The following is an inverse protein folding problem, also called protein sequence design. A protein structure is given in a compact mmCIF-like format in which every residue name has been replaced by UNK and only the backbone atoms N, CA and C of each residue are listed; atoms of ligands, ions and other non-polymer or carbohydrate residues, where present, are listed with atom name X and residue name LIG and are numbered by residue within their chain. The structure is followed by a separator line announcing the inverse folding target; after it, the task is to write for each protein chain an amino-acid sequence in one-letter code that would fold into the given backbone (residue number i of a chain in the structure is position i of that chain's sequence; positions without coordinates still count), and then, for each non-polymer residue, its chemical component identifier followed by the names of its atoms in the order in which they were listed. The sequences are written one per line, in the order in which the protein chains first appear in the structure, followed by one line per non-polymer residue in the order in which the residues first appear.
data_IF_055821319328
#
_entry.id   IF_055821319328
#
_cell.length_a   1.000
_cell.length_b   1.000
_cell.length_c   1.000
_cell.angle_alpha   90.00
_cell.angle_beta   90.00
_cell.angle_gamma   90.00
#
_symmetry.space_group_name_H-M   'P 1'
#
loop_
_entity.id
_entity.type
_entity.pdbx_description
1 polymer ?
#
# COMPACT_ATOMS: atom_id res chain seq x y z
N UNK A 1 9.63 -2.33 3.30
CA UNK A 1 8.72 -2.10 2.57
C UNK A 1 9.51 -1.94 0.96
N UNK A 2 11.02 -1.99 1.20
CA UNK A 2 11.98 -1.42 0.28
C UNK A 2 12.24 -2.56 -0.86
N UNK A 3 12.77 -3.79 0.68
CA UNK A 3 12.94 -4.93 0.37
C UNK A 3 12.13 -5.79 0.16
N UNK A 4 10.64 -5.38 -0.20
CA UNK A 4 8.92 -6.42 -0.78
C UNK A 4 8.78 -5.63 -2.03
N UNK A 5 9.41 -4.15 -2.07
CA UNK A 5 9.45 -4.42 -3.61
C UNK A 5 10.61 -4.32 -4.73
N UNK A 6 11.34 -4.62 -4.19
CA UNK A 6 12.49 -5.23 -4.71
C UNK A 6 12.03 -7.16 -5.06
N UNK A 7 11.88 -7.32 -3.94
CA UNK A 7 11.15 -8.79 -4.08
C UNK A 7 10.16 -9.17 -5.55
N UNK A 8 9.16 -8.07 -5.49
CA UNK A 8 8.16 -7.81 -6.46
C UNK A 8 9.48 -7.62 -7.96
N UNK A 9 10.14 -7.03 -7.74
CA UNK A 9 11.37 -6.87 -9.26
C UNK A 9 11.54 -7.94 -9.53
N UNK A 10 12.05 -9.01 -8.47
CA UNK A 10 12.77 -10.65 -8.68
C UNK A 10 11.78 -11.17 -9.16
N UNK A 11 10.20 -11.27 -8.51
CA UNK A 11 9.29 -12.43 -8.88
C UNK A 11 8.85 -11.93 -10.27
N UNK A 12 8.82 -10.61 -10.42
CA UNK A 12 8.19 -10.25 -11.83
C UNK A 12 9.32 -10.88 -13.27
N UNK A 13 10.81 -11.30 -12.90
CA UNK A 13 11.56 -11.91 -13.67
C UNK A 13 11.18 -12.76 -14.27
N UNK A 14 10.79 -13.59 -13.08
CA UNK A 14 10.52 -15.47 -13.72
C UNK A 14 10.33 -15.53 -14.57
N UNK A 15 10.38 -16.45 -15.70
CA UNK A 15 9.59 -16.37 -16.84
C UNK A 15 8.16 -17.28 -16.40
N UNK A 16 7.83 -17.92 -15.50
CA UNK A 16 6.90 -18.28 -15.23
C UNK A 16 5.70 -17.46 -14.93
N UNK A 17 6.21 -16.45 -14.14
CA UNK A 17 5.54 -15.12 -13.46
C UNK A 17 4.97 -14.18 -14.34
N UNK A 18 5.77 -14.06 -15.69
CA UNK A 18 5.37 -13.19 -16.40
C UNK A 18 3.77 -12.99 -17.08
N UNK A 19 3.51 -11.64 -17.03
CA UNK A 19 2.21 -11.62 -17.96
C UNK A 19 2.41 -10.97 -19.48
N UNK A 20 1.22 -11.86 -20.09
CA UNK A 20 1.32 -11.79 -21.68
C UNK A 20 0.33 -10.23 -21.85
N UNK A 21 1.26 -9.46 -21.52
CA UNK A 21 0.89 -8.30 -22.14
C UNK A 21 0.59 -7.86 -23.22
N UNK A 22 -0.39 -7.44 -24.16
CA UNK A 22 -0.45 -7.03 -25.42
C UNK A 22 0.92 -5.81 -26.01
N UNK A 23 1.83 -6.77 -27.20
CA UNK A 23 2.71 -5.76 -27.97
C UNK A 23 2.42 -5.01 -28.68
N UNK A 24 2.80 -3.98 -28.63
CA UNK A 24 2.86 -2.99 -30.16
C UNK A 24 1.25 -2.14 -29.35
N UNK A 25 0.81 -2.22 -28.54
CA UNK A 25 -0.08 -0.82 -28.32
C UNK A 25 0.36 0.34 -27.83
N UNK A 26 -0.28 1.87 -28.25
CA UNK A 26 0.48 2.80 -27.74
C UNK A 26 0.16 2.78 -26.19
N UNK A 27 1.00 3.63 -25.55
CA UNK A 27 1.22 4.06 -24.24
C UNK A 27 -0.38 4.53 -23.75
N UNK A 28 -1.39 5.04 -24.80
CA UNK A 28 -2.21 5.69 -24.96
C UNK A 28 -3.67 5.05 -24.60
N UNK A 29 -3.07 3.75 -25.38
CA UNK A 29 -4.10 2.47 -25.67
C UNK A 29 -4.09 1.36 -24.67
N UNK A 30 -2.60 1.47 -24.07
CA UNK A 30 -2.44 0.51 -22.42
C UNK A 30 -2.89 1.21 -21.20
N UNK A 31 -3.00 2.57 -21.15
CA UNK A 31 -3.32 3.25 -20.62
C UNK A 31 -4.93 3.36 -20.18
N UNK A 32 -5.47 3.29 -21.22
CA UNK A 32 -7.23 2.81 -21.29
C UNK A 32 -7.72 1.59 -21.31
N UNK A 33 -6.81 0.26 -21.57
CA UNK A 33 -6.73 -1.09 -21.63
C UNK A 33 -6.55 -1.23 -19.96
N UNK A 34 -5.16 -0.54 -19.34
CA UNK A 34 -5.53 -0.68 -17.88
C UNK A 34 -6.54 0.37 -17.09
N UNK A 35 -6.76 1.04 -17.50
CA UNK A 35 -8.20 1.86 -16.84
C UNK A 35 -9.34 1.09 -16.92
N UNK A 36 -9.60 0.25 -18.26
CA UNK A 36 -10.42 -0.45 -18.00
C UNK A 36 -10.37 -2.07 -17.68
N UNK A 37 -9.31 -2.50 -17.74
CA UNK A 37 -8.99 -3.62 -16.93
C UNK A 37 -8.87 -3.71 -15.38
N UNK A 38 -7.49 -2.62 -15.11
CA UNK A 38 -8.11 -2.32 -13.93
C UNK A 38 -8.77 -0.75 -13.15
N UNK A 39 -9.21 0.11 -14.20
CA UNK A 39 -10.51 0.34 -13.83
C UNK A 39 -11.21 0.02 -12.68
N UNK A 40 -11.78 -1.23 -12.33
CA UNK A 40 -11.53 -1.68 -11.18
C UNK A 40 -11.11 -1.56 -9.98
N UNK A 41 -9.11 -1.41 -10.22
CA UNK A 41 -8.52 -0.69 -9.01
C UNK A 41 -8.03 0.37 -8.94
N UNK A 42 -8.15 0.75 -10.20
CA UNK A 42 -7.84 2.29 -10.20
C UNK A 42 -8.83 3.11 -10.53
N UNK A 43 -9.99 2.84 -11.32
CA UNK A 43 -11.23 3.47 -11.65
C UNK A 43 -11.96 4.60 -10.51
N UNK A 44 -12.84 5.32 -11.12
CA UNK A 44 -13.45 5.87 -10.50
C UNK A 44 -14.05 5.50 -9.09
N UNK A 45 -13.25 4.91 -7.98
CA UNK A 45 -13.72 4.36 -6.92
C UNK A 45 -14.20 5.75 -6.03
N UNK A 46 -15.14 5.96 -5.62
CA UNK A 46 -14.93 6.97 -4.62
C UNK A 46 -14.78 6.64 -3.10
N UNK A 47 -14.00 7.70 -2.61
CA UNK A 47 -13.37 8.11 -1.27
C UNK A 47 -13.54 6.94 -0.73
N UNK A 48 -14.44 6.72 0.02
CA UNK A 48 -15.01 6.13 1.09
C UNK A 48 -14.29 4.72 0.65
N UNK A 49 -14.98 4.55 -1.03
CA UNK A 49 -14.64 2.81 -0.75
C UNK A 49 -12.57 2.64 -0.55
N UNK A 50 -12.09 3.49 -0.84
CA UNK A 50 -11.16 3.65 -1.23
C UNK A 50 -10.08 3.56 0.30
N UNK A 51 -10.50 4.47 1.07
CA UNK A 51 -10.64 4.44 2.48
C UNK A 51 -11.05 3.02 3.08
N UNK A 52 -11.98 2.47 2.79
CA UNK A 52 -12.38 1.52 3.39
C UNK A 52 -11.14 0.06 3.40
N UNK A 53 -11.32 -0.07 1.57
CA UNK A 53 -9.90 -1.07 0.95
C UNK A 53 -8.58 -0.81 1.79
N UNK A 54 -8.08 -0.06 2.00
CA UNK A 54 -7.17 0.30 2.76
C UNK A 54 -6.47 -0.05 3.94
N UNK A 55 -8.02 0.58 4.77
CA UNK A 55 -8.40 0.55 6.18
C UNK A 55 -8.25 -0.41 6.46
N UNK A 56 -9.02 -1.95 5.77
CA UNK A 56 -9.54 -3.27 5.84
C UNK A 56 -8.53 -4.01 6.28
N UNK A 57 -7.17 -3.78 5.26
CA UNK A 57 -5.88 -4.23 5.29
C UNK A 57 -5.14 -3.90 6.85
N UNK A 58 -4.92 -2.18 7.07
CA UNK A 58 -4.26 -2.02 8.21
C UNK A 58 -4.84 -2.76 9.41
N UNK A 59 -6.66 -3.03 9.45
CA UNK A 59 -7.13 -3.49 10.53
C UNK A 59 -6.59 -4.83 10.31
N UNK A 60 -7.07 -5.55 8.94
CA UNK A 60 -6.13 -6.96 9.41
C UNK A 60 -5.29 -6.94 9.62
N UNK A 61 -3.87 -6.30 9.15
CA UNK A 61 -2.64 -6.46 9.60
C UNK A 61 -2.40 -6.05 11.00
N UNK A 62 -3.46 -5.34 11.32
CA UNK A 62 -3.49 -4.84 13.39
C UNK A 62 -3.99 -5.68 14.12
N UNK A 63 -5.17 -6.72 13.40
CA UNK A 63 -5.40 -7.98 14.27
C UNK A 63 -4.24 -8.79 14.15
N UNK A 64 -3.96 -9.52 13.05
CA UNK A 64 -2.79 -10.82 13.13
C UNK A 64 -1.67 -10.26 14.00
N UNK A 65 -1.19 -8.96 13.81
CA UNK A 65 -0.38 -8.77 14.61
C UNK A 65 -0.33 -9.10 16.18
N UNK A 66 -1.80 -8.30 16.26
CA UNK A 66 -1.78 -8.53 17.52
C UNK A 66 -1.62 -10.24 18.42
N UNK A 67 -2.52 -11.28 17.35
CA UNK A 67 -2.10 -12.56 17.97
C UNK A 67 -0.98 -13.02 17.59
N UNK A 68 0.25 -12.22 16.87
CA UNK A 68 1.41 -12.86 16.36
C UNK A 68 3.01 -11.99 16.45
N UNK A 69 2.43 -11.19 17.85
CA UNK A 69 3.20 -10.57 18.48
C UNK A 69 4.04 -9.65 17.38
N UNK A 70 3.30 -9.11 16.42
CA UNK A 70 3.37 -8.12 15.69
C UNK A 70 3.71 -9.07 14.23
N UNK A 71 4.45 -10.24 14.29
CA UNK A 71 5.27 -10.40 12.76
C UNK A 71 4.10 -10.54 11.50
N UNK A 72 3.26 -11.16 11.88
CA UNK A 72 2.17 -11.07 10.78
C UNK A 72 2.06 -9.79 9.97
N UNK A 73 1.83 -8.48 10.77
CA UNK A 73 1.74 -7.43 10.46
C UNK A 73 2.98 -7.25 9.38
N UNK A 74 4.13 -7.55 9.39
CA UNK A 74 5.15 -6.84 8.83
C UNK A 74 5.67 -7.83 7.68
N UNK A 75 4.65 -8.95 7.28
CA UNK A 75 4.13 -9.43 6.34
C UNK A 75 2.95 -8.82 5.12
N UNK A 76 1.58 -8.24 5.85
CA UNK A 76 0.78 -7.81 5.54
C UNK A 76 0.90 -6.63 4.91
N UNK A 77 1.50 -5.89 5.28
CA UNK A 77 1.49 -4.55 4.96
C UNK A 77 2.47 -4.28 3.94
N UNK A 78 3.69 -5.00 3.82
CA UNK A 78 4.64 -5.14 2.76
C UNK A 78 4.34 -5.87 1.60
N UNK A 79 3.04 -6.09 1.63
CA UNK A 79 2.30 -7.08 0.91
C UNK A 79 2.02 -6.25 -0.78
N UNK A 80 1.25 -5.34 -0.52
CA UNK A 80 0.98 -4.25 -1.71
C UNK A 80 2.50 -3.71 -2.34
N UNK A 81 3.74 -3.35 -1.69
CA UNK A 81 5.01 -3.01 -2.24
C UNK A 81 5.55 -3.92 -3.36
N UNK A 82 5.28 -5.62 -2.39
CA UNK A 82 5.78 -6.74 -3.97
C UNK A 82 5.17 -6.40 -4.59
N UNK A 83 3.66 -6.40 -5.25
CA UNK A 83 2.32 -6.04 -6.15
C UNK A 83 3.40 -5.19 -6.63
N UNK A 84 3.33 -4.11 -6.56
CA UNK A 84 3.64 -2.86 -7.20
C UNK A 84 5.43 -2.83 -7.74
N UNK A 85 6.18 -3.45 -7.18
CA UNK A 85 7.44 -3.85 -7.79
C UNK A 85 7.67 -5.07 -8.80
N UNK A 86 6.46 -6.04 -8.89
CA UNK A 86 6.38 -6.63 -9.78
C UNK A 86 5.07 -6.04 -11.17
N UNK A 87 4.57 -4.97 -10.60
CA UNK A 87 3.63 -4.66 -11.87
C UNK A 87 4.56 -3.65 -12.48
N UNK A 88 5.67 -3.00 -11.88
CA UNK A 88 6.86 -1.98 -12.79
C UNK A 88 7.65 -3.05 -13.25
N UNK A 89 8.09 -3.93 -13.10
CA UNK A 89 8.40 -5.02 -13.72
C UNK A 89 7.95 -5.90 -15.14
N UNK A 90 6.51 -6.11 -15.18
CA UNK A 90 5.67 -6.57 -16.11
C UNK A 90 5.95 -5.59 -17.44
N UNK A 91 5.74 -4.68 -17.15
CA UNK A 91 5.42 -3.23 -17.93
C UNK A 91 6.96 -3.00 -18.57
N UNK A 92 7.76 -3.00 -17.96
CA UNK A 92 9.44 -2.91 -18.36
C UNK A 92 9.92 -4.38 -19.34
N UNK A 93 9.45 -5.36 -18.85
CA UNK A 93 9.25 -6.66 -19.49
C UNK A 93 8.72 -6.67 -21.26
N UNK A 94 7.73 -5.92 -20.90
CA UNK A 94 7.04 -5.88 -21.96
C UNK A 94 7.45 -4.78 -23.13
N UNK A 95 8.27 -4.19 -22.33
CA UNK A 95 9.13 -3.26 -23.87
C UNK A 95 8.22 -1.99 -23.08
N UNK A 96 7.70 -1.63 -22.46
CA UNK A 96 7.14 -0.07 -21.77
C UNK A 96 8.04 0.20 -20.87
N UNK A 97 8.39 1.87 -21.30
CA UNK A 97 8.61 2.57 -20.17
C UNK A 97 7.97 2.48 -18.86
N UNK A 98 8.85 2.09 -17.72
CA UNK A 98 7.64 1.69 -16.57
C UNK A 98 7.62 3.32 -15.89
N UNK A 99 7.88 4.24 -16.32
CA UNK A 99 8.00 5.63 -15.60
C UNK A 99 6.63 6.08 -15.91
N UNK A 100 6.17 5.85 -17.00
CA UNK A 100 4.23 6.32 -16.74
C UNK A 100 4.14 5.96 -15.80
N UNK A 101 3.60 4.91 -14.73
CA UNK A 101 2.88 5.09 -13.59
C UNK A 101 3.42 5.42 -12.54
N UNK A 102 4.49 6.37 -12.66
CA UNK A 102 4.75 7.36 -11.45
C UNK A 102 3.88 8.32 -11.27
N UNK A 103 3.09 8.98 -12.62
CA UNK A 103 1.95 9.86 -12.34
C UNK A 103 0.98 9.10 -11.55
N UNK A 104 0.84 8.21 -11.56
CA UNK A 104 -0.68 7.27 -11.07
C UNK A 104 -0.38 6.74 -9.90
N UNK A 105 0.91 6.50 -9.17
CA UNK A 105 1.24 6.38 -7.92
C UNK A 105 1.95 6.76 -6.73
N UNK A 106 2.82 8.20 -7.38
CA UNK A 106 3.42 9.44 -6.62
C UNK A 106 2.55 9.82 -6.44
N UNK A 107 1.54 10.75 -6.42
CA UNK A 107 1.21 11.76 -5.92
C UNK A 107 0.28 11.48 -4.30
N UNK A 108 -0.48 9.96 -4.51
CA UNK A 108 -0.55 9.29 -2.99
C UNK A 108 -0.19 8.73 -1.97
N UNK A 109 0.66 8.41 -2.49
CA UNK A 109 1.80 7.43 -2.47
C UNK A 109 2.97 8.27 -1.62
N UNK A 110 2.88 9.17 -1.75
CA UNK A 110 3.65 10.07 -0.66
C UNK A 110 3.09 10.54 0.61
N UNK A 111 1.41 10.42 0.90
CA UNK A 111 1.04 10.18 1.73
C UNK A 111 0.48 8.71 2.56
N UNK A 112 0.54 8.09 1.53
CA UNK A 112 0.06 6.87 1.85
C UNK A 112 1.26 5.94 2.52
N UNK A 113 2.55 6.18 2.14
CA UNK A 113 3.21 5.28 2.61
C UNK A 113 3.85 6.02 4.01
N UNK A 114 3.67 6.92 4.49
CA UNK A 114 4.10 7.32 5.79
C UNK A 114 3.01 6.95 6.64
N UNK A 115 1.64 6.57 6.25
CA UNK A 115 0.53 5.94 6.95
C UNK A 115 0.85 4.73 7.39
N UNK A 116 1.05 3.84 6.70
CA UNK A 116 1.38 2.34 6.31
C UNK A 116 2.77 1.79 7.31
N UNK A 117 3.70 2.82 6.90
CA UNK A 117 4.27 3.01 8.07
C UNK A 117 4.34 3.03 9.44
N UNK A 118 3.53 4.13 9.68
CA UNK A 118 2.97 4.24 10.84
C UNK A 118 1.95 2.94 11.54
N UNK A 119 0.47 2.90 10.93
CA UNK A 119 0.19 2.02 11.53
C UNK A 119 0.83 0.30 11.51
N UNK A 120 1.64 -0.18 10.97
CA UNK A 120 2.65 -0.74 10.84
C UNK A 120 3.33 -1.27 12.45
N UNK A 121 3.89 0.06 12.32
CA UNK A 121 5.08 0.47 13.59
C UNK A 121 3.95 0.41 14.94
N UNK A 122 2.87 0.09 14.57
CA UNK A 122 1.92 0.81 15.84
C UNK A 122 1.59 -0.72 16.28
N UNK A 123 1.60 -1.32 15.22
CA UNK A 123 0.93 -3.02 15.40
C UNK A 123 1.86 -3.74 15.76
N UNK A 124 3.05 -3.57 15.26
CA UNK A 124 4.47 -3.91 15.47
C UNK A 124 4.63 -3.92 17.33
N UNK A 125 4.30 -2.97 17.52
CA UNK A 125 4.49 -2.22 18.81
C UNK A 125 3.64 -2.84 20.19
N UNK A 126 2.35 -2.92 19.71
CA UNK A 126 1.07 -3.28 20.78
C UNK A 126 1.31 -5.26 20.21
N UNK A 127 1.96 -5.66 19.47
CA UNK A 127 2.41 -7.06 19.73
C UNK A 127 3.88 -7.20 20.46
N UNK A 128 4.61 -6.38 20.58
CA UNK A 128 5.76 -6.36 21.33
C UNK A 128 5.97 -6.56 22.84
N UNK A 129 4.87 -5.56 22.85
CA UNK A 129 4.89 -5.16 24.39
C UNK A 129 4.38 -6.72 25.53
N UNK A 130 3.49 -7.74 24.26
CA UNK A 130 3.31 -8.87 25.20
C UNK A 130 4.58 -9.27 25.70
N UNK A 131 5.60 -9.71 24.74
CA UNK A 131 7.00 -10.47 25.33
C UNK A 131 8.04 -9.51 25.69
N UNK A 132 7.95 -8.13 25.47
CA UNK A 132 8.72 -7.31 26.56
C UNK A 132 8.49 -6.18 27.51
N UNK A 133 7.37 -6.82 28.08
CA UNK A 133 6.73 -5.90 28.61
C UNK A 133 7.46 -4.23 29.38
N UNK A 134 7.51 -2.85 29.70
CA UNK A 134 8.21 -2.13 30.02
C UNK A 134 8.16 -2.74 32.16
N UNK A 135 9.79 -2.76 32.51
CA UNK A 135 10.30 -2.62 33.83
C UNK A 135 9.19 -2.35 35.10
N UNK A 136 8.50 -3.11 35.67
CA UNK A 136 7.61 -2.98 36.54
C UNK A 136 6.26 -2.85 36.29
N UNK A 137 5.70 -3.04 35.44
CA UNK A 137 4.48 -3.22 34.57
C UNK A 137 4.11 -4.27 34.20
N UNK A 138 2.96 -5.06 34.54
CA UNK A 138 2.35 -5.59 34.63
C UNK A 138 1.92 -5.93 32.86
N UNK A 139 2.38 -7.16 31.95
CA UNK A 139 2.02 -7.49 30.47
C UNK A 139 0.44 -7.04 30.47
N UNK A 140 -0.71 -7.23 31.27
CA UNK A 140 -1.84 -6.93 30.67
C UNK A 140 -2.05 -5.00 30.95
N UNK A 141 -1.66 -4.05 32.09
CA UNK A 141 -1.36 -3.06 32.09
C UNK A 141 -0.67 -1.84 30.85
N UNK A 142 1.05 -2.96 30.52
CA UNK A 142 1.72 -2.45 29.25
C UNK A 142 0.76 -2.50 28.23
N UNK A 143 0.07 -3.69 27.85
CA UNK A 143 -0.80 -4.66 26.49
C UNK A 143 -1.80 -2.94 26.39
N UNK A 144 -2.80 -3.02 28.03
CA UNK A 144 -3.62 -2.08 27.22
C UNK A 144 -3.28 -0.40 27.44
N UNK A 145 -2.42 0.05 27.81
CA UNK A 145 -1.81 1.33 27.16
C UNK A 145 -1.06 1.07 25.53
N UNK A 146 -0.30 0.86 25.87
CA UNK A 146 0.04 0.60 23.39
C UNK A 146 -1.69 -0.18 22.81
N UNK A 147 -2.74 -0.64 23.25
CA UNK A 147 -3.68 -0.49 22.72
C UNK A 147 -4.41 0.93 22.69
N UNK A 148 -4.09 1.19 23.62
CA UNK A 148 -5.01 2.83 23.59
C UNK A 148 -3.89 3.56 22.70
N UNK A 149 -2.69 3.56 22.61
CA UNK A 149 -2.11 4.78 22.39
C UNK A 149 -1.87 4.07 20.41
N UNK A 150 -2.41 2.83 20.10
CA UNK A 150 -2.45 2.59 19.10
C UNK A 150 -3.82 3.40 18.23
N UNK A 151 -5.01 3.22 19.01
CA UNK A 151 -6.11 3.34 18.99
C UNK A 151 -6.13 5.06 18.55
N UNK A 152 -4.90 5.60 19.26
CA UNK A 152 -4.86 7.48 19.07
C UNK A 152 -4.20 7.65 17.96
N UNK A 153 -3.42 6.76 17.59
CA UNK A 153 -2.38 7.05 16.29
C UNK A 153 -3.53 6.26 15.45
N UNK A 154 -3.95 5.54 15.28
CA UNK A 154 -4.92 5.29 14.26
C UNK A 154 -6.39 6.26 14.16
N UNK A 155 -6.63 6.80 15.15
CA UNK A 155 -7.86 8.04 14.77
C UNK A 155 -6.98 9.00 14.55
N UNK A 156 -5.97 9.81 14.82
CA UNK A 156 -5.50 10.89 15.35
C UNK A 156 -4.52 11.40 13.71
N UNK A 157 -4.07 10.19 13.10
CA UNK A 157 -2.86 9.98 12.12
C UNK A 157 -3.30 9.36 10.74
N UNK A 158 -3.60 7.85 11.32
CA UNK A 158 -3.81 7.03 10.29
C UNK A 158 -4.91 7.11 9.45
N UNK A 159 -6.16 7.11 9.86
CA UNK A 159 -7.37 7.43 9.09
C UNK A 159 -7.43 8.98 8.70
N UNK A 160 -7.18 9.57 9.42
CA UNK A 160 -7.09 11.20 8.18
C UNK A 160 -6.15 11.19 7.11
N UNK A 161 -5.05 10.56 7.49
CA UNK A 161 -3.55 9.92 6.44
C UNK A 161 -4.30 9.23 5.10
N UNK A 162 -5.16 8.32 5.66
CA UNK A 162 -5.60 7.35 4.11
C UNK A 162 -6.87 8.23 3.63
N UNK A 163 -7.77 9.27 4.18
CA UNK A 163 -8.68 9.73 4.04
C UNK A 163 -8.04 10.93 2.67
N UNK A 164 -6.99 11.28 3.13
CA UNK A 164 -6.46 12.76 2.28
C UNK A 164 -5.92 11.81 1.07
N UNK A 165 -4.81 10.72 1.49
CA UNK A 165 -4.45 9.62 0.04
C UNK A 165 -5.78 9.60 -0.91
N UNK A 166 -6.75 9.21 -0.25
CA UNK A 166 -8.06 8.92 -0.84
C UNK A 166 -8.66 9.78 -1.91
N UNK A 167 -8.50 11.46 -0.95
CA UNK A 167 -8.78 12.34 -1.38
C UNK A 167 -7.61 13.20 -2.88
N UNK A 168 -6.39 12.51 -2.71
CA UNK A 168 -5.47 13.02 -3.38
C UNK A 168 -5.58 12.08 -4.71
N UNK A 169 -5.79 10.57 -4.31
CA UNK A 169 -6.13 9.24 -5.68
C UNK A 169 -7.22 9.79 -6.26
N UNK A 170 -8.24 10.04 -5.95
CA UNK A 170 -9.28 10.10 -6.25
C UNK A 170 -9.37 11.78 -7.52
N UNK A 171 -9.21 12.64 -7.15
CA UNK A 171 -8.83 14.46 -7.32
C UNK A 171 -7.97 14.58 -8.02
N UNK A 172 -6.51 14.27 -7.35
CA UNK A 172 -5.21 14.84 -7.87
C UNK A 172 -4.30 14.25 -8.95
N UNK A 173 -4.37 12.38 -8.79
CA UNK A 173 -3.97 11.46 -9.31
C UNK A 173 -4.05 11.74 -10.83
N UNK A 174 -5.44 11.73 -11.16
CA UNK A 174 -6.14 11.72 -12.81
C UNK A 174 -5.37 12.79 -13.63
N UNK A 175 -5.40 13.99 -12.78
CA UNK A 175 -5.46 14.99 -13.50
C UNK A 175 -3.46 15.54 -13.62
N UNK A 176 -2.99 14.47 -12.62
CA UNK A 176 -1.27 14.23 -12.93
C UNK A 176 -0.97 13.55 -13.66
N UNK A 177 -1.72 12.14 -13.49
CA UNK A 177 -1.93 11.44 -15.40
C UNK A 177 -1.70 11.82 -16.42
N UNK A 178 -2.69 12.48 -16.92
CA UNK A 178 -3.12 13.26 -17.98
C UNK A 178 -2.06 13.92 -18.51
N UNK A 179 -1.68 15.34 -17.25
CA UNK A 179 -0.61 15.95 -17.87
C UNK A 179 0.66 15.12 -17.93
N UNK A 180 0.90 13.78 -17.52
CA UNK A 180 2.47 13.18 -17.45
C UNK A 180 2.21 12.15 -19.18
N UNK A 181 1.46 11.91 -19.22
CA UNK A 181 0.80 11.27 -20.76
C UNK A 181 1.17 12.31 -22.35
N UNK A 182 1.03 13.75 -21.77
CA UNK A 182 1.81 14.72 -23.10
C UNK A 182 0.00 14.83 -23.32
N UNK A 183 -0.70 15.93 -22.90
CA UNK A 183 -1.69 16.88 -23.31
C UNK A 183 -1.09 17.19 -24.77
#
# INVERSE_FOLDING_TARGET
FALALIGGVVIGRLPDWQLELPRGLSLGEVARDFDSNLGVFFGAQPVMAIVWQNGRILLLALILGMFTFGSLALIVTPAVYVILGYLFTQVAVAGYDPSFLLPAVLPHGVVEIPVIVLATSAALHLGAVITRPPRGVTVGHAWVVAFADTIKIAAGLVIPGLVAAALIEVYVTPAVVRLGLGG
#
